data_IF_331766841657
#
_entry.id   IF_331766841657
#
_cell.length_a   1.000
_cell.length_b   1.000
_cell.length_c   1.000
_cell.angle_alpha   90.00
_cell.angle_beta   90.00
_cell.angle_gamma   90.00
#
_symmetry.space_group_name_H-M   'P 1'
#
loop_
_entity.id
_entity.type
_entity.pdbx_description
1 polymer ?
#
# COMPACT_ATOMS: atom_id res chain seq x y z
N UNK A 1 40.10 -1.95 4.11
CA UNK A 1 39.64 -2.07 2.91
C UNK A 1 37.62 -2.14 2.56
N UNK A 2 37.05 -1.09 1.88
CA UNK A 2 35.52 -1.20 2.18
C UNK A 2 35.55 -1.24 0.66
N UNK A 3 34.99 -3.11 0.93
CA UNK A 3 34.86 -3.25 -0.63
C UNK A 3 33.64 -2.59 -1.41
N UNK A 4 33.52 -1.94 -2.47
CA UNK A 4 32.13 -1.54 -3.21
C UNK A 4 31.29 -2.58 -3.11
N UNK A 5 30.89 -2.85 -2.32
CA UNK A 5 28.96 -3.50 -2.27
C UNK A 5 28.00 -2.30 -3.56
N UNK A 6 28.07 -2.70 -4.29
CA UNK A 6 27.39 -1.88 -5.49
C UNK A 6 25.53 -1.65 -4.75
N UNK A 7 25.46 -0.40 -5.36
CA UNK A 7 24.73 0.40 -5.05
C UNK A 7 22.81 -0.73 -5.32
N UNK A 8 22.25 -0.62 -4.01
CA UNK A 8 20.84 -1.41 -4.68
C UNK A 8 19.73 -0.52 -4.47
N UNK A 9 18.38 -1.06 -4.74
CA UNK A 9 16.93 -0.19 -4.37
C UNK A 9 16.10 -1.13 -3.96
N UNK A 10 15.94 -0.82 -3.37
CA UNK A 10 14.64 -1.37 -2.01
C UNK A 10 13.30 -0.52 -2.09
N UNK A 11 12.46 -0.95 -2.35
CA UNK A 11 10.78 -0.42 -2.14
C UNK A 11 9.75 -1.64 -1.25
N UNK A 12 9.71 -0.56 -0.09
CA UNK A 12 8.85 -1.42 0.89
C UNK A 12 8.33 -0.42 1.55
N UNK A 13 7.65 -0.69 2.97
CA UNK A 13 6.98 -0.07 4.02
C UNK A 13 7.89 0.30 5.03
N UNK A 14 7.84 1.70 5.84
CA UNK A 14 8.43 2.06 7.09
C UNK A 14 7.51 1.52 8.29
N UNK A 15 7.84 0.77 8.89
CA UNK A 15 7.82 0.30 10.41
C UNK A 15 7.90 0.06 11.57
N UNK A 16 9.13 1.20 11.51
CA UNK A 16 9.75 1.78 12.81
C UNK A 16 11.18 3.00 12.37
N UNK A 17 10.61 3.95 13.20
CA UNK A 17 11.78 4.78 13.02
C UNK A 17 12.53 5.27 14.04
N UNK A 18 13.65 5.24 14.61
CA UNK A 18 14.31 5.49 15.65
C UNK A 18 15.63 6.52 15.25
N UNK A 19 15.72 7.54 16.25
CA UNK A 19 16.54 8.55 15.78
C UNK A 19 17.96 8.08 16.89
N UNK A 20 19.41 8.29 16.43
CA UNK A 20 20.14 7.91 16.90
C UNK A 20 21.16 8.71 16.71
N UNK A 21 22.41 8.73 17.48
CA UNK A 21 24.01 9.85 17.62
C UNK A 21 24.76 8.56 17.75
N UNK A 22 25.72 8.81 16.62
CA UNK A 22 26.91 7.98 16.73
C UNK A 22 28.13 9.20 16.94
N UNK A 23 28.89 8.99 18.36
CA UNK A 23 30.18 9.77 18.13
C UNK A 23 31.46 9.04 17.39
N UNK A 24 31.79 10.21 16.42
CA UNK A 24 32.68 9.49 15.44
C UNK A 24 34.31 10.10 15.75
N UNK A 25 33.94 11.46 16.68
CA UNK A 25 35.63 11.90 17.26
C UNK A 25 35.06 12.78 18.85
N UNK A 26 36.01 12.72 19.46
CA UNK A 26 35.48 13.50 20.65
C UNK A 26 34.91 14.78 20.62
N UNK A 27 34.85 15.72 19.43
CA UNK A 27 33.89 16.52 19.32
C UNK A 27 33.30 16.43 18.33
N UNK A 28 32.86 15.25 17.23
CA UNK A 28 32.41 15.14 16.13
C UNK A 28 31.34 14.17 16.67
N UNK A 29 29.88 14.52 16.91
CA UNK A 29 28.83 13.53 16.83
C UNK A 29 27.38 13.19 15.53
N UNK A 30 27.32 12.47 14.99
CA UNK A 30 26.72 12.28 13.42
C UNK A 30 25.47 11.80 14.13
N UNK A 31 24.44 12.75 14.11
CA UNK A 31 22.75 12.11 14.09
C UNK A 31 23.17 11.56 12.99
N UNK A 32 22.09 10.63 13.16
CA UNK A 32 21.10 9.42 11.79
C UNK A 32 19.72 9.49 12.40
N UNK A 33 18.99 9.54 11.21
CA UNK A 33 18.22 8.41 11.56
C UNK A 33 17.59 6.90 10.90
N UNK A 34 17.40 5.61 11.79
CA UNK A 34 17.41 4.55 11.67
C UNK A 34 15.58 4.51 10.97
N UNK A 35 15.79 3.71 9.58
CA UNK A 35 14.21 3.55 9.55
C UNK A 35 13.98 1.80 9.14
N UNK A 36 13.37 1.00 9.69
CA UNK A 36 13.13 0.13 9.67
C UNK A 36 11.76 -0.29 8.62
N UNK A 37 12.35 -1.30 7.48
CA UNK A 37 11.46 -1.41 6.14
C UNK A 37 11.09 -2.51 6.00
N UNK A 38 9.94 -2.72 5.93
CA UNK A 38 9.71 -4.07 5.30
C UNK A 38 9.53 -4.20 3.82
N UNK A 39 10.15 -5.15 3.55
CA UNK A 39 10.26 -5.67 1.80
C UNK A 39 9.54 -7.19 2.05
N UNK A 40 8.06 -7.24 1.39
CA UNK A 40 7.90 -8.66 1.49
C UNK A 40 8.22 -9.33 3.04
N UNK A 41 8.65 -10.23 3.18
CA UNK A 41 8.88 -11.22 4.45
C UNK A 41 10.31 -10.40 5.09
N UNK A 42 11.05 -9.81 4.11
CA UNK A 42 12.46 -9.58 4.66
C UNK A 42 12.20 -7.82 5.28
N UNK A 43 13.20 -8.06 6.42
CA UNK A 43 13.17 -6.64 6.90
C UNK A 43 14.87 -5.91 6.55
N UNK A 44 14.90 -4.61 6.58
CA UNK A 44 16.08 -3.46 6.23
C UNK A 44 15.84 -2.62 6.95
N UNK A 45 17.25 -2.46 7.70
CA UNK A 45 17.55 -1.03 8.59
C UNK A 45 18.56 0.04 7.33
N UNK A 46 17.40 0.89 7.06
CA UNK A 46 17.94 2.37 6.20
C UNK A 46 18.43 3.44 7.47
N UNK A 47 19.60 3.79 6.94
CA UNK A 47 20.48 4.44 8.15
C UNK A 47 20.51 5.68 6.83
N UNK A 48 19.36 6.67 7.65
CA UNK A 48 19.53 8.05 6.98
C UNK A 48 20.40 9.45 7.77
N UNK A 49 21.16 10.21 7.62
CA UNK A 49 21.79 11.45 7.79
C UNK A 49 21.08 12.00 8.22
N UNK A 50 21.08 12.72 9.44
CA UNK A 50 20.21 13.76 9.65
C UNK A 50 20.16 15.24 9.07
N UNK A 51 21.70 15.09 8.58
CA UNK A 51 21.82 16.56 7.79
C UNK A 51 21.39 16.58 6.48
N UNK A 52 20.65 15.66 5.97
CA UNK A 52 20.98 14.84 4.37
C UNK A 52 18.80 14.66 4.65
N UNK A 53 18.66 14.60 5.75
CA UNK A 53 17.20 14.71 5.58
C UNK A 53 16.27 15.70 4.87
N UNK A 54 16.57 16.93 5.06
CA UNK A 54 15.54 17.64 3.98
C UNK A 54 16.16 17.70 2.49
N UNK A 55 17.30 17.06 2.30
CA UNK A 55 17.40 16.99 0.73
C UNK A 55 16.44 16.32 0.21
N UNK A 56 16.14 14.93 1.00
CA UNK A 56 15.10 14.29 -0.01
C UNK A 56 13.75 14.96 -0.06
N UNK A 57 13.01 16.01 0.12
CA UNK A 57 12.35 16.56 0.06
C UNK A 57 10.45 16.18 1.12
N UNK A 58 11.06 15.22 1.57
CA UNK A 58 9.98 14.90 2.13
C UNK A 58 10.27 14.40 3.92
N UNK A 59 9.98 13.96 5.03
CA UNK A 59 9.69 13.24 5.87
C UNK A 59 9.40 12.11 6.58
N UNK A 60 9.84 10.68 6.38
CA UNK A 60 9.64 9.84 6.11
C UNK A 60 9.11 9.78 7.82
N UNK A 61 7.52 8.86 7.45
CA UNK A 61 6.69 8.23 8.13
C UNK A 61 6.47 6.78 8.69
N UNK A 62 6.16 6.20 9.76
CA UNK A 62 5.77 4.58 9.58
C UNK A 62 4.35 4.66 8.83
N UNK A 63 4.23 3.72 8.23
CA UNK A 63 3.48 3.41 7.46
C UNK A 63 3.16 3.74 5.54
N UNK A 64 4.23 4.53 5.97
CA UNK A 64 4.59 5.10 4.20
C UNK A 64 5.36 4.01 3.45
N UNK A 65 5.30 3.98 2.26
CA UNK A 65 5.52 3.42 1.38
C UNK A 65 7.17 4.04 0.98
N UNK A 66 8.13 3.71 0.62
CA UNK A 66 9.38 4.47 0.65
C UNK A 66 10.11 3.73 -0.83
N UNK A 67 10.92 4.00 -1.99
CA UNK A 67 11.65 3.68 -2.48
C UNK A 67 13.33 3.96 -1.90
N UNK A 68 13.98 3.28 -1.80
CA UNK A 68 15.64 3.82 -1.09
C UNK A 68 16.51 2.79 -2.18
N UNK A 69 17.59 3.60 -2.40
CA UNK A 69 18.31 3.39 -3.10
C UNK A 69 19.75 3.86 -2.67
N UNK A 70 20.68 2.56 -2.37
CA UNK A 70 22.00 3.04 -1.62
C UNK A 70 23.25 1.82 -1.43
N UNK A 71 23.88 1.70 -0.54
CA UNK A 71 24.99 0.74 -0.37
C UNK A 71 24.10 -0.18 0.75
N UNK A 72 23.82 -1.74 0.21
CA UNK A 72 23.97 -2.66 1.13
C UNK A 72 25.18 -3.14 1.87
N UNK A 73 24.80 -3.16 2.83
CA UNK A 73 26.04 -3.71 4.25
C UNK A 73 24.81 -4.57 4.82
N UNK A 74 25.46 -5.93 4.80
CA UNK A 74 24.90 -7.30 4.82
C UNK A 74 25.51 -7.12 6.81
N UNK A 75 24.48 -8.14 7.64
CA UNK A 75 24.49 -7.86 8.67
C UNK A 75 25.48 -8.88 8.98
N UNK A 76 26.36 -8.79 9.94
CA UNK A 76 27.73 -9.58 10.34
C UNK A 76 27.37 -10.87 10.97
N UNK A 77 26.09 -10.48 11.76
CA UNK A 77 25.24 -11.95 12.44
C UNK A 77 23.77 -11.97 12.29
N UNK A 78 22.90 -13.20 12.71
CA UNK A 78 21.72 -13.05 12.06
C UNK A 78 21.02 -12.52 13.43
N UNK A 79 21.54 -11.22 13.88
CA UNK A 79 21.09 -10.57 15.51
C UNK A 79 20.39 -9.21 14.35
N UNK A 80 20.86 -8.90 13.53
CA UNK A 80 20.56 -7.94 12.57
C UNK A 80 20.05 -7.75 11.59
N UNK A 81 18.91 -7.24 11.10
CA UNK A 81 18.80 -6.91 9.82
C UNK A 81 19.91 -6.39 9.03
N UNK A 82 19.71 -6.81 7.47
CA UNK A 82 21.15 -5.72 6.39
C UNK A 82 20.48 -4.59 6.53
N UNK A 83 21.58 -3.60 6.34
CA UNK A 83 21.90 -2.22 6.87
C UNK A 83 22.17 -1.42 5.22
N UNK A 84 21.04 -0.76 4.28
CA UNK A 84 21.25 0.31 3.59
C UNK A 84 21.70 1.48 4.09
N UNK A 85 23.27 2.11 3.96
CA UNK A 85 23.70 3.22 4.15
C UNK A 85 23.81 3.76 2.88
N UNK A 86 24.28 4.96 3.23
CA UNK A 86 25.17 6.16 1.93
C UNK A 86 23.88 5.95 0.77
N UNK A 87 22.71 6.55 1.47
CA UNK A 87 21.51 7.04 0.14
C UNK A 87 22.08 7.96 -0.53
N UNK A 88 22.02 7.28 -1.68
CA UNK A 88 21.67 8.40 -3.27
C UNK A 88 20.35 8.55 -3.25
N UNK A 89 19.69 8.02 -3.29
CA UNK A 89 18.20 8.43 -3.68
C UNK A 89 17.21 8.02 -2.64
N UNK A 90 15.81 8.63 -2.05
CA UNK A 90 15.10 8.24 -1.04
C UNK A 90 13.54 8.78 -1.37
N UNK A 91 12.57 8.21 -1.89
CA UNK A 91 11.38 8.92 -2.04
C UNK A 91 9.80 8.31 -1.89
N UNK A 92 8.80 9.00 -1.13
CA UNK A 92 7.87 8.64 -0.97
C UNK A 92 7.05 7.93 -2.36
N UNK A 93 6.48 7.00 -2.11
CA UNK A 93 5.98 6.23 -3.42
C UNK A 93 4.32 5.81 -3.24
N UNK A 94 3.61 5.18 -3.88
CA UNK A 94 2.43 5.06 -3.52
C UNK A 94 2.52 3.42 -3.17
N UNK A 95 1.34 3.08 -2.04
CA UNK A 95 1.67 1.60 -1.85
C UNK A 95 1.62 0.77 -2.97
N UNK A 96 2.09 -0.47 -3.78
CA UNK A 96 2.17 -0.86 -4.43
C UNK A 96 0.17 -1.92 -4.20
N UNK A 97 -0.22 -1.34 -4.47
CA UNK A 97 -1.69 -1.61 -4.24
C UNK A 97 -1.84 -3.35 -4.85
N UNK A 98 -1.83 -4.22 -4.34
CA UNK A 98 -2.41 -5.74 -5.04
C UNK A 98 -4.10 -4.89 -5.43
N UNK A 99 -4.19 -4.10 -6.36
CA UNK A 99 -5.13 -3.63 -6.83
C UNK A 99 -6.42 -5.94 -7.22
N UNK A 100 -7.11 -6.52 -6.22
CA UNK A 100 -7.50 -7.33 -6.16
C UNK A 100 -8.07 -6.85 -7.98
N UNK A 101 -7.93 -7.87 -9.01
CA UNK A 101 -8.40 -7.65 -9.61
C UNK A 101 -10.06 -8.50 -9.74
N UNK A 102 -10.96 -7.71 -9.04
CA UNK A 102 -11.95 -8.09 -8.69
C UNK A 102 -12.52 -8.26 -10.26
N UNK A 103 -12.43 -9.20 -10.93
CA UNK A 103 -13.09 -9.95 -12.21
C UNK A 103 -14.34 -9.82 -11.63
N UNK A 104 -15.25 -9.47 -12.51
CA UNK A 104 -16.75 -9.96 -12.15
C UNK A 104 -17.32 -11.39 -11.68
N UNK A 105 -16.13 -12.13 -12.48
CA UNK A 105 -16.21 -13.73 -11.81
C UNK A 105 -15.90 -14.01 -10.86
N UNK A 106 -15.14 -13.41 -9.71
CA UNK A 106 -15.09 -13.76 -8.16
C UNK A 106 -15.80 -13.71 -7.41
N UNK A 107 -16.82 -12.49 -7.27
CA UNK A 107 -18.30 -12.23 -6.75
C UNK A 107 -18.94 -13.50 -6.96
N UNK A 108 -19.20 -14.11 -7.79
CA UNK A 108 -19.98 -15.06 -8.21
C UNK A 108 -19.59 -16.62 -7.58
N UNK A 109 -18.01 -17.11 -7.27
CA UNK A 109 -17.57 -17.73 -7.17
C UNK A 109 -17.81 -18.21 -5.48
N UNK A 110 -17.75 -16.84 -4.58
CA UNK A 110 -17.55 -16.93 -3.18
C UNK A 110 -19.11 -17.07 -2.51
N UNK A 111 -20.27 -16.78 -3.26
CA UNK A 111 -21.49 -17.17 -3.10
C UNK A 111 -21.84 -18.91 -3.32
N UNK A 112 -20.83 -19.84 -2.68
CA UNK A 112 -21.81 -20.65 -2.03
C UNK A 112 -21.18 -21.37 -0.73
N UNK A 113 -21.77 -21.45 0.50
CA UNK A 113 -21.90 -22.75 1.03
C UNK A 113 -23.28 -22.22 1.72
N UNK A 114 -24.06 -23.51 1.23
CA UNK A 114 -25.57 -23.72 2.37
C UNK A 114 -25.99 -22.64 2.95
N UNK A 115 -27.33 -22.53 2.61
CA UNK A 115 -28.16 -21.59 3.03
C UNK A 115 -28.86 -21.94 4.19
N UNK A 116 -28.09 -21.85 5.15
CA UNK A 116 -29.16 -20.91 6.05
C UNK A 116 -29.52 -19.61 5.86
N UNK A 117 -30.81 -19.05 5.99
CA UNK A 117 -31.37 -18.73 5.51
C UNK A 117 -31.15 -17.38 6.32
N UNK A 118 -30.59 -16.39 5.86
CA UNK A 118 -29.86 -15.28 6.78
C UNK A 118 -31.22 -14.50 7.93
N UNK A 119 -31.89 -14.91 7.35
CA UNK A 119 -33.38 -14.84 8.59
C UNK A 119 -33.29 -15.67 9.65
N UNK A 120 -32.90 -17.01 9.91
CA UNK A 120 -32.63 -18.25 10.56
C UNK A 120 -31.10 -17.39 11.74
N UNK A 121 -30.45 -16.95 11.29
CA UNK A 121 -29.19 -16.28 11.97
C UNK A 121 -29.53 -15.16 12.70
N UNK A 122 -30.11 -14.59 12.09
CA UNK A 122 -30.93 -13.24 12.90
C UNK A 122 -31.46 -13.28 14.08
N UNK A 123 -32.53 -14.82 13.65
CA UNK A 123 -33.39 -15.05 14.93
C UNK A 123 -32.53 -15.79 15.60
N UNK A 124 -31.39 -16.45 15.56
CA UNK A 124 -30.80 -16.85 16.32
C UNK A 124 -29.40 -16.04 17.48
N UNK A 125 -29.45 -14.98 16.70
CA UNK A 125 -28.69 -14.06 17.30
C UNK A 125 -29.73 -12.99 18.03
N UNK A 126 -30.83 -12.70 17.97
CA UNK A 126 -31.31 -12.07 19.33
C UNK A 126 -31.56 -10.58 18.54
N UNK A 127 -30.89 -10.35 17.47
CA UNK A 127 -30.55 -9.01 16.78
C UNK A 127 -31.58 -8.43 16.36
N UNK A 128 -32.96 -8.74 16.83
CA UNK A 128 -34.42 -7.75 16.38
C UNK A 128 -34.23 -6.34 16.87
N UNK A 129 -33.44 -5.58 16.18
CA UNK A 129 -33.91 -4.37 15.94
C UNK A 129 -32.82 -3.36 14.95
N UNK A 130 -34.12 -3.21 13.85
CA UNK A 130 -34.23 -2.19 13.38
C UNK A 130 -32.65 -1.65 12.70
N UNK A 131 -32.86 -1.53 11.89
CA UNK A 131 -31.88 -1.16 10.09
C UNK A 131 -33.13 -1.43 9.28
N UNK A 132 -33.80 -0.66 9.28
CA UNK A 132 -35.11 -0.73 8.22
C UNK A 132 -34.56 -1.18 6.77
N UNK A 133 -35.09 -2.25 6.61
CA UNK A 133 -35.44 -3.24 5.11
C UNK A 133 -35.86 -2.35 4.13
N UNK A 134 -36.96 -1.42 4.54
CA UNK A 134 -37.26 -0.76 3.42
C UNK A 134 -36.38 -0.04 3.05
N UNK A 135 -35.01 0.97 3.87
CA UNK A 135 -34.49 1.92 3.22
C UNK A 135 -32.90 1.05 2.33
N UNK A 136 -32.88 0.32 2.85
CA UNK A 136 -31.95 -0.93 1.83
C UNK A 136 -32.56 -1.43 0.66
N UNK A 137 -33.82 -2.07 1.06
CA UNK A 137 -34.33 -1.84 -0.36
C UNK A 137 -34.15 -0.78 -1.86
N UNK A 138 -34.48 0.62 -0.85
CA UNK A 138 -34.83 1.51 -1.42
C UNK A 138 -33.20 1.89 -2.46
N UNK A 139 -32.31 1.65 -1.29
CA UNK A 139 -30.85 1.91 -2.13
C UNK A 139 -30.44 1.14 -2.91
N UNK A 140 -30.30 -0.19 -3.15
CA UNK A 140 -30.52 -1.37 -3.91
C UNK A 140 -31.54 -0.79 -4.97
N UNK A 141 -32.47 -0.66 -5.39
CA UNK A 141 -33.01 -0.06 -6.46
C UNK A 141 -32.36 1.12 -6.92
N UNK A 142 -32.24 2.17 -6.42
CA UNK A 142 -31.52 3.22 -6.54
C UNK A 142 -29.84 3.06 -7.34
N UNK A 143 -29.58 2.19 -6.98
CA UNK A 143 -28.32 1.73 -7.47
C UNK A 143 -28.13 0.86 -8.49
N UNK A 144 -29.37 0.11 -9.23
CA UNK A 144 -29.73 -0.62 -10.06
C UNK A 144 -30.17 0.07 -11.32
N UNK A 145 -30.92 1.36 -10.90
CA UNK A 145 -31.46 2.46 -11.84
C UNK A 145 -30.27 3.27 -12.47
N UNK A 146 -29.15 3.42 -11.63
CA UNK A 146 -27.87 4.07 -12.61
C UNK A 146 -26.98 3.50 -13.11
N UNK A 147 -27.18 1.92 -12.72
CA UNK A 147 -26.48 1.06 -13.95
C UNK A 147 -26.79 1.36 -15.53
N UNK A 148 -28.32 1.00 -15.94
CA UNK A 148 -29.06 0.94 -16.42
C UNK A 148 -29.01 1.79 -17.68
N UNK A 149 -28.75 3.88 -16.90
CA UNK A 149 -28.60 4.58 -17.41
C UNK A 149 -26.63 4.88 -18.07
N UNK A 150 -26.12 4.18 -17.39
CA UNK A 150 -25.15 4.16 -17.71
C UNK A 150 -24.27 3.56 -19.20
N UNK A 151 -25.37 2.14 -19.04
CA UNK A 151 -24.96 0.99 -20.12
C UNK A 151 -25.58 1.52 -21.40
N UNK A 152 -26.61 2.52 -21.44
CA UNK A 152 -27.45 3.20 -22.30
C UNK A 152 -27.29 4.51 -23.40
N UNK A 153 -26.01 5.05 -22.84
CA UNK A 153 -25.62 6.12 -22.96
C UNK A 153 -24.01 5.68 -24.09
N UNK A 154 -23.41 4.35 -24.00
CA UNK A 154 -22.17 4.04 -24.70
C UNK A 154 -22.53 3.07 -25.78
N UNK A 155 -24.11 2.90 -26.22
CA UNK A 155 -24.50 2.22 -27.40
C UNK A 155 -25.38 2.98 -28.58
N UNK A 156 -24.91 4.98 -28.38
CA UNK A 156 -25.59 5.56 -28.81
C UNK A 156 -24.40 6.22 -29.75
N UNK A 157 -23.22 6.13 -30.05
CA UNK A 157 -22.63 6.76 -31.05
C UNK A 157 -21.70 5.20 -32.23
N UNK A 158 -22.50 5.15 -33.48
CA UNK A 158 -22.61 4.90 -34.84
C UNK A 158 -23.44 4.98 -35.72
N UNK A 159 -23.29 5.41 -37.18
CA UNK A 159 -23.72 5.75 -38.02
C UNK A 159 -24.03 7.05 -37.44
N UNK A 160 -23.46 8.05 -38.72
CA UNK A 160 -23.77 8.21 -40.15
C UNK A 160 -21.93 8.50 -40.96
N UNK A 161 -22.53 7.69 -42.30
CA UNK A 161 -20.81 7.63 -42.97
C UNK A 161 -22.14 8.04 -44.43
N UNK A 162 -22.04 9.62 -45.05
CA UNK A 162 -22.44 9.87 -45.95
C UNK A 162 -21.40 9.46 -47.38
N UNK A 163 -21.76 8.77 -48.10
CA UNK A 163 -21.69 8.36 -49.50
C UNK A 163 -22.07 9.04 -50.76
N UNK A 164 -21.82 10.21 -50.44
CA UNK A 164 -21.93 10.86 -51.92
C UNK A 164 -22.56 12.69 -51.59
N UNK A 165 -21.40 13.37 -51.51
CA UNK A 165 -21.89 15.51 -52.31
C UNK A 165 -20.63 15.45 -51.93
#
# INVERSE_FOLDING_TARGET
MIKNQGEITIEGVVIEIRDGHKQIRRNYTYGYRSLRVQVGVDYYSVLINTNKINEYGFLPKVGQWIRVTGRLSQAEDDYYDPSISWISRLEHIKSPKKEPKITNQSILKVMTPHWKSFSQIASEMGIENVLNKKLLKKKIEDLLRNDKIAETSKRGKKYWRDPNK
#
